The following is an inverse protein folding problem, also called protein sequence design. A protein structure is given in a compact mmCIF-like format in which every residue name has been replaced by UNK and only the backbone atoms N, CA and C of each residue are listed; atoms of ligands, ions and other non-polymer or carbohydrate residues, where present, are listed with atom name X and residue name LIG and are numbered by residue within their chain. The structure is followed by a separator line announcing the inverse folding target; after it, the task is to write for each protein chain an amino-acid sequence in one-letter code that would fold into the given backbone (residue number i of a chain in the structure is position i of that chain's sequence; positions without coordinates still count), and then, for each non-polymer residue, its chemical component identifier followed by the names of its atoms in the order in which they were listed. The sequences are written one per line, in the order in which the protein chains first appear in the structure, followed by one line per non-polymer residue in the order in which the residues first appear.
data_IF_913781846904
#
_entry.id   IF_913781846904
#
_cell.length_a   1.000
_cell.length_b   1.000
_cell.length_c   1.000
_cell.angle_alpha   90.00
_cell.angle_beta   90.00
_cell.angle_gamma   90.00
#
_symmetry.space_group_name_H-M   'P 1'
#
loop_
_entity.id
_entity.type
_entity.pdbx_description
1 polymer ?
#
# COMPACT_ATOMS: atom_id res chain seq x y z
N UNK A 1 2.05 -21.92 -8.15
CA UNK A 1 0.70 -21.25 -7.24
C UNK A 1 0.99 -19.91 -7.34
N UNK A 2 0.33 -18.63 -8.16
CA UNK A 2 0.71 -17.48 -8.35
C UNK A 2 -0.18 -16.85 -7.30
N UNK A 3 0.28 -16.45 -5.90
CA UNK A 3 -0.75 -16.15 -4.92
C UNK A 3 -1.98 -15.30 -5.47
N UNK A 4 -2.98 -15.49 -4.97
CA UNK A 4 -4.00 -14.68 -5.34
C UNK A 4 -3.99 -13.02 -5.04
N UNK A 5 -4.43 -11.86 -5.48
CA UNK A 5 -4.12 -10.68 -5.23
C UNK A 5 -4.10 -10.64 -3.74
N UNK A 6 -5.30 -11.46 -3.27
CA UNK A 6 -5.64 -11.43 -1.58
C UNK A 6 -4.54 -11.75 -0.72
N UNK A 7 -3.84 -13.04 -1.14
CA UNK A 7 -2.75 -13.16 -0.44
C UNK A 7 -1.58 -12.55 -0.75
N UNK A 8 -1.42 -11.23 -1.64
CA UNK A 8 -0.53 -10.45 -2.30
C UNK A 8 -0.56 -9.61 -0.75
N UNK A 9 -1.93 -8.64 -1.27
CA UNK A 9 -2.64 -7.56 -0.34
C UNK A 9 -1.84 -8.22 1.56
N UNK A 10 -2.07 -9.43 1.65
CA UNK A 10 -1.96 -9.83 3.07
C UNK A 10 -0.40 -9.99 3.41
N UNK A 11 0.18 -10.30 2.80
CA UNK A 11 2.02 -10.49 2.77
C UNK A 11 2.68 -9.12 2.95
N UNK A 12 2.16 -7.95 1.67
CA UNK A 12 2.52 -6.95 1.87
C UNK A 12 2.05 -6.26 3.28
N UNK A 13 0.71 -6.38 3.77
CA UNK A 13 0.26 -6.17 5.05
C UNK A 13 1.06 -6.30 6.18
N UNK A 14 1.75 -7.28 6.37
CA UNK A 14 2.50 -7.84 7.41
C UNK A 14 4.09 -6.85 7.62
N UNK A 15 4.01 -6.42 6.66
CA UNK A 15 5.63 -5.56 6.83
C UNK A 15 4.61 -4.08 6.23
N UNK A 16 3.44 -3.77 6.63
CA UNK A 16 2.97 -2.41 5.78
C UNK A 16 3.80 -0.91 5.73
N UNK A 17 4.58 -1.12 6.54
CA UNK A 17 5.65 0.55 7.16
C UNK A 17 6.88 0.42 5.97
N UNK A 18 7.40 -0.97 6.06
CA UNK A 18 8.63 -0.97 4.72
C UNK A 18 7.98 -0.64 3.59
N UNK A 19 6.94 -0.95 3.23
CA UNK A 19 6.09 -1.25 1.65
C UNK A 19 5.57 0.42 1.84
N UNK A 20 5.66 1.21 2.67
CA UNK A 20 4.76 2.87 2.78
C UNK A 20 6.17 3.55 2.57
N UNK A 21 7.94 3.24 3.43
CA UNK A 21 9.11 3.58 3.28
C UNK A 21 9.40 3.51 1.44
N UNK A 22 9.08 2.25 0.82
CA UNK A 22 9.68 1.81 -0.39
C UNK A 22 8.88 2.87 -1.37
N UNK A 23 7.46 2.73 -1.64
CA UNK A 23 6.48 3.33 -2.37
C UNK A 23 5.69 4.76 -2.46
N UNK A 24 5.82 4.76 -0.92
CA UNK A 24 5.18 6.53 -0.32
C UNK A 24 6.11 7.31 0.32
N UNK A 25 7.66 7.10 0.01
CA UNK A 25 8.98 7.50 0.46
C UNK A 25 8.65 9.17 0.97
N UNK A 26 7.47 10.14 0.37
CA UNK A 26 7.35 11.36 0.59
C UNK A 26 6.45 11.77 1.62
N UNK A 27 5.74 10.33 2.35
CA UNK A 27 4.99 10.08 3.46
C UNK A 27 5.90 10.28 4.76
N UNK A 28 5.24 10.07 6.10
CA UNK A 28 6.02 9.74 6.89
C UNK A 28 5.03 8.66 8.07
N UNK A 29 5.39 7.99 9.42
CA UNK A 29 4.50 7.62 9.90
C UNK A 29 4.00 8.27 11.10
N UNK A 30 2.90 8.01 11.74
CA UNK A 30 2.16 8.58 12.89
C UNK A 30 1.51 8.02 13.37
N UNK A 31 2.08 7.39 14.77
CA UNK A 31 1.31 6.40 15.30
C UNK A 31 1.20 5.10 14.46
N UNK A 32 -0.40 4.66 14.70
CA UNK A 32 -0.84 3.47 14.03
C UNK A 32 -0.62 3.73 12.24
N UNK A 33 -0.33 5.10 12.07
CA UNK A 33 -0.79 4.93 10.13
C UNK A 33 0.57 5.61 9.47
N UNK A 34 0.79 5.55 8.23
CA UNK A 34 1.35 6.44 7.93
C UNK A 34 0.75 7.48 6.37
N UNK A 35 1.72 8.53 6.89
CA UNK A 35 0.73 10.19 6.38
C UNK A 35 1.53 10.43 5.22
N UNK A 36 0.57 10.46 3.67
CA UNK A 36 0.75 11.19 2.47
C UNK A 36 0.08 11.49 2.07
N UNK A 37 0.57 12.64 0.62
CA UNK A 37 -0.55 13.40 -0.28
C UNK A 37 -1.77 12.29 -0.54
N UNK A 38 -1.35 11.73 -1.54
CA UNK A 38 -2.14 10.40 -2.45
C UNK A 38 -1.61 9.66 -2.65
N UNK A 39 -2.01 8.26 -3.06
CA UNK A 39 -1.94 6.94 -3.63
C UNK A 39 -0.73 7.07 -4.66
N UNK A 40 -0.53 8.47 -5.43
CA UNK A 40 0.71 8.50 -6.61
C UNK A 40 2.08 9.21 -5.60
N UNK A 41 2.24 9.07 -4.52
CA UNK A 41 3.14 9.45 -3.54
C UNK A 41 3.92 10.99 -3.69
N UNK A 42 2.66 11.43 -3.68
CA UNK A 42 3.02 13.42 -3.36
C UNK A 42 2.65 13.69 -2.27
N UNK A 43 3.67 14.45 -1.77
CA UNK A 43 3.53 15.70 -0.55
C UNK A 43 2.23 16.15 0.02
N UNK A 44 1.59 14.89 1.16
CA UNK A 44 0.52 15.87 1.46
C UNK A 44 0.37 15.30 3.18
N UNK A 45 -0.90 15.17 3.14
CA UNK A 45 -1.37 14.45 4.53
C UNK A 45 -2.76 14.08 4.08
N UNK A 46 -3.25 13.59 3.21
CA UNK A 46 -4.90 13.44 2.59
C UNK A 46 -5.01 12.36 3.04
N UNK A 47 -4.10 11.13 2.57
CA UNK A 47 -3.99 9.63 2.74
C UNK A 47 -3.52 9.32 3.63
N UNK A 48 -4.20 8.19 4.37
CA UNK A 48 -3.98 7.56 5.63
C UNK A 48 -3.59 6.09 5.44
N UNK A 49 -2.70 5.74 5.72
CA UNK A 49 -2.33 3.86 5.21
C UNK A 49 -1.93 3.51 6.57
N UNK A 50 -2.94 1.92 7.20
CA UNK A 50 -2.95 1.47 8.29
C UNK A 50 -1.70 0.81 8.77
N UNK A 51 -1.08 1.01 9.26
CA UNK A 51 0.40 0.42 9.65
C UNK A 51 0.36 -0.94 10.38
N UNK A 52 -0.61 -1.33 11.35
CA UNK A 52 -1.17 -2.63 11.82
C UNK A 52 -2.65 -2.72 12.00
N UNK A 53 -2.83 -4.37 11.92
CA UNK A 53 -4.21 -4.67 11.87
C UNK A 53 -4.89 -4.34 13.21
N UNK A 54 -5.88 -4.37 13.81
CA UNK A 54 -6.73 -4.18 14.60
C UNK A 54 -8.47 -4.08 14.28
N UNK A 55 -9.34 -4.24 15.69
CA UNK A 55 -10.73 -5.06 15.24
C UNK A 55 -11.57 -3.62 14.30
N UNK A 56 -10.83 -2.86 13.70
CA UNK A 56 -11.60 -2.31 12.39
C UNK A 56 -11.04 -2.86 11.23
N UNK A 57 -10.00 -3.57 11.03
CA UNK A 57 -9.56 -4.26 9.76
C UNK A 57 -7.88 -4.23 10.06
N UNK A 58 -7.47 -5.31 8.55
CA UNK A 58 -5.90 -5.53 8.34
C UNK A 58 -5.06 -4.38 8.00
N UNK A 59 -4.12 -4.57 8.11
CA UNK A 59 -3.28 -3.52 7.63
C UNK A 59 -3.31 -3.54 6.42
N UNK A 60 -2.22 -2.57 6.09
CA UNK A 60 -2.11 -1.99 4.77
C UNK A 60 -3.10 -1.39 4.01
N UNK A 61 -4.48 -1.08 4.37
CA UNK A 61 -5.64 -0.52 4.13
C UNK A 61 -5.49 0.97 4.35
N UNK A 62 -5.89 1.45 3.15
CA UNK A 62 -5.53 3.06 3.42
C UNK A 62 -6.88 3.61 2.76
N UNK A 63 -6.85 5.16 3.25
CA UNK A 63 -8.00 5.67 2.67
C UNK A 63 -7.54 7.53 2.20
N UNK A 64 -8.10 8.44 1.27
CA UNK A 64 -7.63 9.25 1.11
C UNK A 64 -9.08 10.32 1.87
N UNK A 65 -9.05 11.17 2.56
CA UNK A 65 -10.27 11.90 3.31
C UNK A 65 -10.46 13.00 2.45
N UNK A 66 -9.23 13.38 1.49
CA UNK A 66 -9.69 14.70 0.31
C UNK A 66 -10.44 14.19 -0.95
N UNK A 67 -10.55 12.84 -1.23
CA UNK A 67 -11.71 12.59 -2.12
C UNK A 67 -12.61 11.30 -1.85
N UNK A 68 -12.08 10.81 -0.92
CA UNK A 68 -13.20 9.86 -0.20
C UNK A 68 -12.78 8.25 -1.36
N UNK A 69 -11.24 8.23 -1.40
CA UNK A 69 -10.90 7.21 -2.66
C UNK A 69 -10.20 6.53 -1.51
N UNK A 70 -9.93 4.81 -1.74
CA UNK A 70 -9.71 4.09 -0.06
C UNK A 70 -9.29 2.83 -1.24
N UNK A 71 -8.26 1.81 -0.75
CA UNK A 71 -7.88 0.50 -1.52
C UNK A 71 -6.71 -0.14 -0.62
N UNK A 72 -6.13 -1.07 -0.58
CA UNK A 72 -4.59 -1.56 -0.31
C UNK A 72 -3.25 -1.63 -1.04
N UNK A 73 -2.12 -2.37 -0.54
CA UNK A 73 -1.11 -2.07 -0.75
C UNK A 73 -0.64 -2.42 -2.19
N UNK A 74 -1.96 -3.26 -2.85
CA UNK A 74 -1.56 -3.27 -4.59
C UNK A 74 -2.09 -2.19 -4.95
N UNK A 75 -3.07 -1.26 -4.67
CA UNK A 75 -3.02 -0.21 -5.50
C UNK A 75 -2.02 1.21 -5.24
N UNK A 76 -1.49 1.22 -4.08
CA UNK A 76 -0.07 1.86 -3.74
C UNK A 76 1.00 1.53 -4.66
N UNK A 77 1.32 0.72 -4.83
CA UNK A 77 2.12 -0.12 -6.01
C UNK A 77 1.53 -0.19 -7.40
N UNK A 78 0.37 -0.18 -7.64
CA UNK A 78 0.20 -0.42 -8.84
C UNK A 78 0.21 2.25 -9.23
N UNK A 79 -0.38 2.69 -8.52
CA UNK A 79 -0.32 3.99 -8.69
C UNK A 79 1.11 4.46 -8.63
N UNK A 80 1.62 4.06 -7.99
CA UNK A 80 2.87 4.68 -6.98
C UNK A 80 3.81 4.44 -8.35
N UNK A 81 4.15 3.38 -8.82
CA UNK A 81 4.85 2.90 -10.39
C UNK A 81 4.22 3.01 -11.58
N UNK A 82 2.79 3.52 -11.65
CA UNK A 82 2.25 3.59 -12.76
C UNK A 82 2.15 2.48 -14.01
N UNK A 83 1.59 1.03 -13.31
CA UNK A 83 1.49 0.08 -13.69
C UNK A 83 -0.26 0.27 -14.07
N UNK A 84 0.14 -0.54 -15.39
CA UNK A 84 -1.85 -0.45 -15.89
C UNK A 84 -2.50 -1.65 -15.48
N UNK A 85 -1.32 -3.02 -15.66
CA UNK A 85 -1.81 -4.79 -16.18
C UNK A 85 -1.89 -4.99 -14.70
N UNK A 86 -3.02 -5.42 -14.26
CA UNK A 86 -2.84 -6.33 -12.69
C UNK A 86 -1.66 -7.40 -12.96
N UNK A 87 -0.94 -8.20 -14.14
CA UNK A 87 0.03 -9.05 -13.63
C UNK A 87 1.31 -8.41 -13.73
N UNK A 88 1.66 -6.94 -14.04
CA UNK A 88 2.72 -6.37 -13.93
C UNK A 88 2.77 -5.65 -12.12
N UNK A 89 1.50 -5.40 -11.73
CA UNK A 89 1.31 -5.14 -10.10
C UNK A 89 1.65 -6.37 -9.43
N UNK A 90 1.19 -7.48 -9.96
CA UNK A 90 1.50 -8.93 -8.99
C UNK A 90 3.51 -9.12 -9.26
N UNK A 91 3.63 -9.20 -10.33
CA UNK A 91 4.75 -9.12 -10.25
C UNK A 91 6.03 -8.37 -9.80
N UNK A 92 5.49 -6.93 -9.78
CA UNK A 92 6.02 -6.12 -8.21
C UNK A 92 6.18 -6.41 -7.18
N UNK A 93 4.52 -6.95 -6.56
CA UNK A 93 4.66 -6.96 -5.71
C UNK A 93 5.47 -8.53 -5.04
N UNK A 94 5.25 -9.55 -6.02
CA UNK A 94 6.26 -10.58 -5.91
C UNK A 94 7.39 -10.28 -5.56
N UNK A 95 8.47 -9.56 -6.75
CA UNK A 95 9.31 -9.05 -6.60
C UNK A 95 10.19 -8.07 -5.18
N UNK A 96 8.76 -7.74 -4.60
CA UNK A 96 8.87 -6.46 -3.40
C UNK A 96 9.29 -7.78 -2.34
N UNK A 97 8.14 -8.69 -2.33
CA UNK A 97 7.94 -9.75 -0.97
C UNK A 97 9.26 -10.80 -1.15
N UNK A 98 10.17 -10.51 -2.19
CA UNK A 98 11.21 -11.50 -2.70
C UNK A 98 10.47 -13.17 -2.87
N UNK A 99 9.09 -13.53 -3.14
CA UNK A 99 8.65 -14.30 -3.66
C UNK A 99 8.97 -14.79 -5.17
N UNK A 100 9.10 -16.44 -5.70
CA UNK A 100 9.25 -16.73 -6.91
C UNK A 100 8.01 -16.57 -7.65
#
# INVERSE_FOLDING_TARGET
MTGSASELARRLGEDAEAVCREYLSNGHRSGNHWIVGDVRNTRGRSMHVRLNGNARGPAGKWVDEQNGEHGDLLDVIRESCGLIEFRDVADEARRYLAIP
#
